data_IF_147405259531
#
_entry.id   IF_147405259531
#
_cell.length_a   1.000
_cell.length_b   1.000
_cell.length_c   1.000
_cell.angle_alpha   90.00
_cell.angle_beta   90.00
_cell.angle_gamma   90.00
#
_symmetry.space_group_name_H-M   'P 1'
#
loop_
_entity.id
_entity.type
_entity.pdbx_description
1 polymer ?
#
# COMPACT_ATOMS: atom_id res chain seq x y z
N UNK A 1 -32.44 49.04 32.35
CA UNK A 1 -32.36 49.44 30.79
C UNK A 1 -31.32 48.44 30.36
N UNK A 2 -31.15 47.55 30.09
CA UNK A 2 -30.11 46.45 29.83
C UNK A 2 -28.73 47.10 28.77
N UNK A 3 -27.93 47.01 29.20
CA UNK A 3 -26.54 46.96 28.30
C UNK A 3 -26.43 45.87 27.58
N UNK A 4 -26.38 45.66 26.28
CA UNK A 4 -26.23 45.32 25.52
C UNK A 4 -25.05 44.25 25.53
N UNK A 5 -24.94 43.10 25.42
CA UNK A 5 -23.35 41.99 25.42
C UNK A 5 -23.73 41.78 24.12
N UNK A 6 -22.44 42.34 23.40
CA UNK A 6 -21.66 41.79 22.03
C UNK A 6 -21.67 40.51 22.25
N UNK A 7 -22.20 39.42 21.67
CA UNK A 7 -21.38 37.65 21.16
C UNK A 7 -20.76 37.78 20.01
N UNK A 8 -19.39 37.64 20.33
CA UNK A 8 -18.90 37.79 18.64
C UNK A 8 -18.46 36.09 18.53
N UNK A 9 -19.20 35.96 17.30
CA UNK A 9 -19.24 34.27 16.83
C UNK A 9 -18.12 34.17 15.74
N UNK A 10 -17.18 33.21 17.00
CA UNK A 10 -16.04 32.52 16.05
C UNK A 10 -16.32 31.90 15.49
N UNK A 11 -16.56 31.96 14.31
CA UNK A 11 -16.59 30.90 12.80
C UNK A 11 -15.41 30.30 12.84
N UNK A 12 -15.39 29.33 13.33
CA UNK A 12 -13.95 28.28 13.12
C UNK A 12 -14.37 27.64 11.29
N UNK A 13 -13.98 28.53 10.46
CA UNK A 13 -13.13 27.54 9.32
C UNK A 13 -12.33 26.67 9.27
N UNK A 14 -13.64 25.33 9.08
CA UNK A 14 -12.41 24.52 8.81
C UNK A 14 -11.96 24.14 7.76
N UNK A 15 -10.61 24.24 7.47
CA UNK A 15 -10.06 24.17 5.97
C UNK A 15 -10.04 22.48 5.65
N UNK A 16 -10.18 22.19 4.61
CA UNK A 16 -9.97 20.45 4.29
C UNK A 16 -8.74 20.29 4.58
N UNK A 17 -8.30 19.24 5.34
CA UNK A 17 -6.74 19.02 5.46
C UNK A 17 -6.90 18.44 3.94
N UNK A 18 -6.72 18.25 3.01
CA UNK A 18 -6.59 17.62 1.53
C UNK A 18 -5.38 16.41 2.38
N UNK A 19 -5.92 15.19 2.75
CA UNK A 19 -5.29 14.35 2.93
C UNK A 19 -4.33 13.83 1.72
N UNK A 20 -3.06 14.28 1.50
CA UNK A 20 -2.28 14.06 0.26
C UNK A 20 -2.08 11.98 -0.24
N UNK A 21 -2.89 11.71 -0.75
CA UNK A 21 -3.30 10.60 -1.43
C UNK A 21 -1.77 10.99 -2.27
N UNK A 22 -0.98 9.97 -2.31
CA UNK A 22 0.19 9.38 -3.07
C UNK A 22 0.05 8.57 -3.86
N UNK A 23 0.16 8.04 -4.57
CA UNK A 23 -0.21 6.92 -5.79
C UNK A 23 1.73 6.92 -6.35
N UNK A 24 1.78 5.36 -6.35
CA UNK A 24 2.78 5.15 -7.03
C UNK A 24 2.79 4.12 -7.87
N UNK A 25 3.68 3.82 -9.02
CA UNK A 25 3.74 2.75 -9.78
C UNK A 25 5.02 2.11 -9.60
N UNK A 26 5.57 1.08 -9.22
CA UNK A 26 6.63 0.80 -9.32
C UNK A 26 7.10 -0.71 -10.17
N UNK A 27 7.96 -0.89 -10.67
CA UNK A 27 8.69 -1.77 -11.53
C UNK A 27 9.55 -2.57 -10.58
N UNK A 28 9.29 -4.36 -10.96
CA UNK A 28 10.17 -5.15 -10.14
C UNK A 28 10.68 -5.84 -10.46
N UNK A 29 11.61 -6.55 -10.04
CA UNK A 29 12.68 -7.50 -10.59
C UNK A 29 12.71 -9.05 -9.23
N UNK A 30 12.05 -10.03 -9.86
CA UNK A 30 12.31 -10.91 -8.57
C UNK A 30 13.15 -11.53 -8.97
N UNK A 31 14.29 -12.12 -7.77
CA UNK A 31 15.33 -12.32 -7.26
C UNK A 31 15.05 -13.97 -7.60
N UNK A 32 14.18 -14.26 -8.09
CA UNK A 32 13.84 -15.70 -7.69
C UNK A 32 12.58 -16.05 -9.21
N UNK A 33 13.05 -16.79 -10.39
CA UNK A 33 12.04 -16.51 -11.40
C UNK A 33 11.11 -17.86 -11.40
N UNK A 34 10.42 -17.33 -10.05
CA UNK A 34 8.94 -18.52 -9.50
C UNK A 34 7.32 -17.67 -9.68
N UNK A 35 7.73 -16.45 -9.84
CA UNK A 35 6.51 -15.96 -10.32
C UNK A 35 5.47 -15.30 -9.02
N UNK A 36 6.64 -15.77 -8.27
CA UNK A 36 5.67 -14.92 -6.66
C UNK A 36 5.93 -13.68 -6.13
N UNK A 37 6.71 -12.78 -6.63
CA UNK A 37 6.53 -11.43 -7.05
C UNK A 37 6.68 -10.82 -8.55
N UNK A 38 5.08 -10.12 -8.72
CA UNK A 38 4.75 -9.14 -9.48
C UNK A 38 5.63 -8.32 -10.17
N UNK A 39 5.86 -8.67 -11.24
CA UNK A 39 6.92 -7.28 -12.36
C UNK A 39 6.50 -5.96 -12.03
N UNK A 40 5.23 -5.74 -11.27
CA UNK A 40 4.73 -4.23 -11.44
C UNK A 40 3.65 -4.28 -10.27
N UNK A 41 3.95 -3.29 -9.46
CA UNK A 41 2.94 -3.27 -8.00
C UNK A 41 2.38 -1.60 -7.93
N UNK A 42 1.25 -1.86 -8.06
CA UNK A 42 0.81 -0.31 -7.96
C UNK A 42 0.15 -0.19 -6.42
N UNK A 43 0.22 1.39 -6.22
CA UNK A 43 -0.01 1.18 -4.63
C UNK A 43 -0.76 2.74 -4.29
N UNK A 44 -1.53 3.03 -3.51
CA UNK A 44 -1.85 4.70 -2.95
C UNK A 44 -1.68 4.57 -1.38
N UNK A 45 -1.09 5.35 -1.34
CA UNK A 45 -0.90 5.57 0.47
C UNK A 45 -1.46 7.33 0.96
N UNK A 46 -2.24 7.06 1.88
CA UNK A 46 -2.70 8.30 2.58
C UNK A 46 -1.97 7.48 3.91
N UNK A 47 -0.91 8.70 4.24
CA UNK A 47 0.17 8.21 5.39
C UNK A 47 -0.48 8.90 6.53
N UNK A 48 -0.84 10.14 6.97
CA UNK A 48 -1.66 10.52 8.15
C UNK A 48 -2.65 10.15 8.52
N UNK A 49 -3.60 8.69 7.86
CA UNK A 49 -5.14 8.54 8.04
C UNK A 49 -4.64 7.25 8.09
N UNK A 50 -3.53 6.60 8.08
CA UNK A 50 -3.16 5.20 8.23
C UNK A 50 -3.55 4.41 7.40
N UNK A 51 -3.73 4.40 5.99
CA UNK A 51 -4.77 3.68 4.73
C UNK A 51 -3.90 4.01 3.46
N UNK A 52 -3.72 2.52 3.38
CA UNK A 52 -3.21 1.92 1.53
C UNK A 52 -3.83 1.05 1.22
N UNK A 53 -3.79 0.91 0.04
CA UNK A 53 -4.18 0.29 -1.03
C UNK A 53 -3.39 0.01 -2.09
N UNK A 54 -3.04 -1.46 -2.57
CA UNK A 54 -2.39 -1.94 -3.56
C UNK A 54 -3.09 -2.66 -4.27
N UNK A 55 -2.46 -2.64 -5.68
CA UNK A 55 -3.22 -3.34 -7.04
C UNK A 55 -1.68 -4.20 -8.00
N UNK A 56 -1.91 -5.25 -8.08
CA UNK A 56 -0.86 -6.37 -8.90
C UNK A 56 -1.34 -7.26 -10.03
N UNK A 57 -0.75 -7.88 -10.44
CA UNK A 57 -1.07 -9.03 -11.28
C UNK A 57 -2.14 -10.12 -10.27
N UNK A 58 -1.40 -10.32 -9.19
CA UNK A 58 -1.73 -11.51 -8.18
C UNK A 58 -3.01 -10.66 -7.56
N UNK A 59 -3.03 -9.44 -7.16
CA UNK A 59 -4.51 -9.34 -6.49
C UNK A 59 -5.35 -9.05 -7.46
N UNK A 60 -5.20 -9.02 -9.26
CA UNK A 60 -6.18 -8.94 -10.37
C UNK A 60 -6.81 -10.03 -10.07
N UNK A 61 -5.77 -11.67 -10.53
CA UNK A 61 -6.36 -12.89 -10.68
C UNK A 61 -7.08 -13.37 -9.08
N UNK A 62 -6.91 -12.64 -8.19
CA UNK A 62 -7.42 -12.95 -6.89
C UNK A 62 -8.30 -12.61 -6.51
N UNK A 63 -8.54 -11.09 -6.49
CA UNK A 63 -9.72 -10.24 -6.30
C UNK A 63 -10.52 -9.46 -7.24
N UNK A 64 -9.58 -9.26 -8.40
CA UNK A 64 -10.00 -8.16 -9.39
C UNK A 64 -10.71 -7.16 -9.18
N UNK A 65 -9.73 -6.59 -8.11
CA UNK A 65 -10.04 -4.99 -7.75
C UNK A 65 -8.63 -4.83 -6.19
N UNK A 66 -8.39 -3.57 -6.77
CA UNK A 66 -7.48 -2.81 -5.30
C UNK A 66 -7.76 -3.21 -4.13
N UNK A 67 -7.10 -3.58 -3.34
CA UNK A 67 -7.11 -4.38 -1.81
C UNK A 67 -6.46 -3.38 -1.08
N UNK A 68 -7.06 -3.48 0.35
CA UNK A 68 -6.45 -2.60 1.55
C UNK A 68 -5.16 -2.97 1.70
N UNK A 69 -3.85 -2.52 2.68
CA UNK A 69 -2.88 -3.19 2.98
C UNK A 69 -2.61 -2.13 4.26
N UNK A 70 -2.32 -2.89 5.18
CA UNK A 70 -1.55 -2.26 6.11
C UNK A 70 -0.42 -1.31 5.94
N UNK A 71 -0.39 -0.05 6.45
CA UNK A 71 0.81 0.57 6.39
C UNK A 71 1.17 1.11 7.79
N UNK A 72 2.54 1.08 7.91
CA UNK A 72 3.52 1.89 9.01
C UNK A 72 4.18 2.88 8.09
N UNK A 73 4.50 3.89 9.00
CA UNK A 73 5.82 5.06 8.94
C UNK A 73 6.74 4.54 9.74
N UNK A 74 8.05 4.21 9.18
CA UNK A 74 9.37 3.74 10.13
C UNK A 74 10.11 4.97 10.13
N UNK A 75 10.87 5.06 11.21
CA UNK A 75 11.80 6.15 11.94
C UNK A 75 12.71 6.37 10.68
N UNK A 76 12.80 6.04 10.12
CA UNK A 76 13.54 6.03 8.55
C UNK A 76 12.94 7.00 7.53
N UNK A 77 11.84 7.37 7.91
CA UNK A 77 10.89 8.50 6.52
C UNK A 77 10.04 7.14 5.93
N UNK A 78 10.87 6.20 5.42
CA UNK A 78 10.12 4.95 4.48
C UNK A 78 8.85 4.23 5.16
N UNK A 79 7.96 3.75 4.39
CA UNK A 79 6.65 2.94 4.56
C UNK A 79 7.03 1.79 4.56
N UNK A 80 6.11 1.20 5.50
CA UNK A 80 5.85 -0.41 5.40
C UNK A 80 4.40 -0.69 5.12
N UNK A 81 4.40 -1.60 3.57
CA UNK A 81 3.34 -1.70 3.17
C UNK A 81 2.64 -3.42 3.92
N UNK A 82 1.86 -4.07 4.24
CA UNK A 82 1.34 -5.17 4.41
C UNK A 82 -0.09 -5.82 3.56
N UNK A 83 0.05 -6.79 2.91
CA UNK A 83 -1.44 -7.28 2.43
C UNK A 83 -0.78 -9.03 2.75
N UNK A 84 -2.06 -9.97 2.38
CA UNK A 84 -2.53 -10.88 2.39
C UNK A 84 -3.38 -11.36 1.32
N UNK A 85 -3.02 -12.43 0.41
CA UNK A 85 -3.58 -13.10 -0.48
C UNK A 85 -3.40 -14.60 -0.10
N UNK A 86 -5.34 -14.74 -0.68
CA UNK A 86 -5.37 -16.16 -1.11
C UNK A 86 -5.38 -16.46 -2.89
N UNK A 87 -4.65 -17.22 -2.81
CA UNK A 87 -4.44 -17.09 -4.66
C UNK A 87 -5.16 -18.46 -4.61
N UNK A 88 -6.15 -18.63 -5.64
CA UNK A 88 -6.57 -19.89 -6.26
C UNK A 88 -5.58 -20.99 -7.01
N UNK A 89 -5.62 -22.28 -7.27
CA UNK A 89 -4.46 -22.96 -7.54
C UNK A 89 -5.54 -23.87 -7.90
N UNK A 90 -5.24 -24.67 -8.75
CA UNK A 90 -5.68 -25.85 -9.23
C UNK A 90 -5.85 -27.02 -8.84
N UNK A 91 -6.81 -27.32 -7.89
CA UNK A 91 -6.53 -28.84 -8.11
C UNK A 91 -6.09 -28.72 -6.38
N UNK A 92 -5.43 -27.50 -5.62
CA UNK A 92 -5.13 -27.74 -4.80
C UNK A 92 -5.23 -27.12 -3.31
N UNK A 93 -6.45 -26.37 -3.63
CA UNK A 93 -6.94 -25.12 -2.79
C UNK A 93 -6.29 -23.95 -3.17
N UNK A 94 -6.54 -22.89 -2.24
CA UNK A 94 -6.38 -21.76 -2.22
C UNK A 94 -4.75 -21.67 -1.68
N UNK A 95 -3.81 -20.89 -2.05
CA UNK A 95 -2.29 -20.61 -1.67
C UNK A 95 -2.01 -19.32 -0.98
N UNK A 96 -2.28 -19.38 0.70
CA UNK A 96 -2.25 -18.27 1.41
C UNK A 96 -0.72 -17.32 1.00
N UNK A 97 -1.09 -16.12 0.94
CA UNK A 97 0.85 -15.41 0.55
C UNK A 97 0.47 -13.72 1.44
N UNK A 98 1.43 -13.65 2.00
CA UNK A 98 1.70 -12.61 3.25
C UNK A 98 2.77 -11.84 2.38
N UNK A 99 2.39 -10.73 1.75
CA UNK A 99 2.98 -10.01 1.15
C UNK A 99 3.91 -8.79 2.11
N UNK A 100 4.93 -8.33 2.16
CA UNK A 100 5.35 -7.22 2.90
C UNK A 100 6.20 -6.45 1.98
N UNK A 101 6.02 -4.84 1.92
CA UNK A 101 6.60 -4.28 0.81
C UNK A 101 7.16 -2.77 1.74
N UNK A 102 8.86 -2.50 1.36
CA UNK A 102 9.15 -0.99 1.75
C UNK A 102 9.38 -0.28 0.95
N UNK A 103 8.86 0.95 0.96
CA UNK A 103 9.24 1.85 0.01
C UNK A 103 9.66 3.06 0.46
N UNK A 104 11.04 3.46 -0.06
CA UNK A 104 11.80 4.56 0.35
C UNK A 104 11.22 5.70 -0.65
N UNK A 105 10.19 6.89 0.40
CA UNK A 105 9.88 8.07 -0.76
C UNK A 105 10.91 9.01 -1.48
N UNK A 106 12.20 9.03 -0.53
CA UNK A 106 13.19 9.72 -1.36
C UNK A 106 13.94 9.04 -2.41
N UNK A 107 13.85 7.99 -2.24
CA UNK A 107 14.99 7.45 -3.05
C UNK A 107 14.11 6.79 -4.58
N UNK A 108 12.65 6.66 -4.14
CA UNK A 108 11.78 5.69 -5.04
C UNK A 108 12.36 4.26 -4.79
N UNK A 109 12.88 3.89 -4.01
CA UNK A 109 13.36 2.33 -4.36
C UNK A 109 12.24 1.38 -3.59
N UNK A 110 11.86 0.47 -4.13
CA UNK A 110 11.02 -0.56 -3.28
C UNK A 110 11.17 -1.86 -3.60
N UNK A 111 11.15 -2.49 -1.97
CA UNK A 111 11.61 -4.07 -1.69
C UNK A 111 10.04 -5.00 -1.83
N UNK A 112 9.89 -5.90 -2.00
CA UNK A 112 9.20 -6.64 -1.79
C UNK A 112 9.26 -7.92 -1.41
N UNK A 113 8.49 -8.52 -0.49
CA UNK A 113 9.03 -10.32 -0.06
C UNK A 113 7.59 -10.88 0.22
N UNK A 114 7.62 -12.14 -0.08
CA UNK A 114 6.38 -12.87 -0.27
C UNK A 114 6.71 -14.12 0.58
N UNK A 115 6.06 -14.43 1.52
CA UNK A 115 5.56 -15.14 2.86
C UNK A 115 4.58 -16.56 2.77
N UNK A 116 4.87 -17.62 2.48
CA UNK A 116 4.03 -18.77 2.67
C UNK A 116 3.65 -19.61 4.03
N UNK A 117 3.01 -18.75 4.74
CA UNK A 117 2.73 -19.11 5.91
C UNK A 117 2.10 -20.82 6.18
N UNK A 118 1.73 -21.07 5.04
CA UNK A 118 0.78 -22.70 5.47
C UNK A 118 1.80 -24.01 5.06
N UNK A 119 3.02 -23.74 4.24
CA UNK A 119 4.18 -24.45 3.90
C UNK A 119 5.50 -23.76 4.62
N UNK A 120 5.92 -24.38 5.50
CA UNK A 120 7.22 -24.33 6.34
C UNK A 120 8.21 -23.78 5.05
N UNK A 121 8.27 -23.53 3.87
CA UNK A 121 8.82 -23.58 2.99
C UNK A 121 10.28 -22.18 3.51
N UNK A 122 11.35 -22.65 3.20
CA UNK A 122 12.47 -22.04 3.70
C UNK A 122 12.34 -20.42 2.68
N UNK A 123 11.67 -21.12 1.05
CA UNK A 123 11.89 -20.06 0.04
C UNK A 123 10.82 -18.83 0.78
N UNK A 124 11.64 -17.52 0.86
CA UNK A 124 11.12 -16.05 0.79
C UNK A 124 11.30 -15.34 0.20
N UNK A 125 10.28 -15.30 -1.38
CA UNK A 125 10.68 -15.07 -2.43
C UNK A 125 10.44 -13.09 -2.08
N UNK A 126 11.75 -12.76 -2.98
CA UNK A 126 12.18 -11.33 -2.63
C UNK A 126 12.17 -10.68 -4.61
N UNK A 127 12.34 -9.30 -4.28
CA UNK A 127 12.60 -8.69 -5.33
C UNK A 127 12.98 -7.21 -4.87
N UNK A 128 13.29 -6.51 -5.64
CA UNK A 128 13.56 -5.09 -5.17
C UNK A 128 12.98 -4.28 -7.01
N UNK A 129 13.37 -2.73 -6.91
CA UNK A 129 12.76 -2.10 -8.28
C UNK A 129 12.38 -0.54 -8.02
N UNK A 130 12.27 0.03 -8.44
CA UNK A 130 11.96 1.31 -8.34
C UNK A 130 10.54 1.68 -8.78
N UNK A 131 10.28 3.26 -8.30
CA UNK A 131 8.86 3.60 -8.53
C UNK A 131 9.29 4.91 -9.13
N UNK A 132 7.78 5.08 -9.62
CA UNK A 132 7.20 6.17 -9.93
C UNK A 132 5.87 7.03 -8.92
N UNK A 133 6.00 8.13 -9.33
CA UNK A 133 4.75 9.02 -8.54
C UNK A 133 3.66 9.23 -9.63
N UNK A 134 2.44 8.59 -9.01
CA UNK A 134 1.23 8.88 -10.48
C UNK A 134 0.70 10.20 -9.61
N UNK A 135 0.65 11.13 -10.98
CA UNK A 135 -0.35 12.31 -10.47
C UNK A 135 -1.87 11.85 -10.71
N UNK A 136 -2.89 12.41 -10.26
CA UNK A 136 -4.03 12.14 -10.05
C UNK A 136 -5.23 10.58 -10.51
N UNK A 137 -4.55 9.65 -10.25
CA UNK A 137 -4.62 8.34 -10.75
C UNK A 137 -4.33 7.86 -8.79
N UNK A 138 -6.03 7.58 -7.78
CA UNK A 138 -5.85 6.85 -6.91
C UNK A 138 -6.32 5.29 -6.73
N UNK A 139 -6.23 4.40 -5.98
CA UNK A 139 -7.05 3.73 -5.76
C UNK A 139 -7.85 3.17 -4.64
N UNK A 140 -7.99 4.63 -4.29
CA UNK A 140 -9.24 4.77 -3.33
C UNK A 140 -10.55 4.69 -3.74
#
# INVERSE_FOLDING_TARGET
>A
MNCLSLAAAFVIAATPVLSDVVSYDCALKGWENKGWIPERVLFSVEAEKGNARVYDGLVEHAKGRPIAADIKSLKSGKYRLNWKLNLPSDGAGDIRVNYTATIDPSSLTFNLRAKFPMVNASNNPRGDGRCQIMKGKTLF
#
